data_IF_428506718463
#
_entry.id   IF_428506718463
#
_cell.length_a   1.000
_cell.length_b   1.000
_cell.length_c   1.000
_cell.angle_alpha   90.00
_cell.angle_beta   90.00
_cell.angle_gamma   90.00
#
_symmetry.space_group_name_H-M   'P 1'
#
loop_
_entity.id
_entity.type
_entity.pdbx_description
1 polymer ?
#
# COMPACT_ATOMS: atom_id res chain seq x y z
N UNK A 1 10.47 -13.63 19.75
CA UNK A 1 9.76 -12.46 19.41
C UNK A 1 8.72 -12.63 18.45
N UNK A 2 7.80 -11.78 18.85
CA UNK A 2 6.64 -12.14 17.69
C UNK A 2 7.09 -10.45 16.43
N UNK A 3 7.12 -11.15 15.61
CA UNK A 3 7.52 -10.36 14.41
C UNK A 3 6.57 -9.32 14.72
N UNK A 4 5.08 -8.78 14.77
CA UNK A 4 4.29 -7.96 15.16
C UNK A 4 4.74 -6.97 15.95
N UNK A 5 6.07 -7.22 16.80
CA UNK A 5 6.43 -6.28 18.27
C UNK A 5 7.49 -5.66 17.33
N UNK A 6 8.20 -6.15 16.28
CA UNK A 6 9.25 -5.05 15.23
C UNK A 6 8.65 -4.22 14.32
N UNK A 7 6.96 -4.12 14.01
CA UNK A 7 6.85 -3.36 12.57
C UNK A 7 6.61 -2.20 13.89
N UNK A 8 7.19 -1.06 12.69
CA UNK A 8 6.70 0.24 13.30
C UNK A 8 5.32 0.79 12.18
N UNK A 9 4.84 0.99 13.06
CA UNK A 9 3.43 1.81 12.47
C UNK A 9 3.47 3.47 12.78
N UNK A 10 3.47 4.39 12.41
CA UNK A 10 3.21 5.77 11.95
C UNK A 10 2.30 6.03 10.71
N UNK A 11 1.81 7.38 10.84
CA UNK A 11 1.02 8.14 10.10
C UNK A 11 1.24 9.56 10.07
N UNK A 12 1.54 9.48 8.47
CA UNK A 12 1.58 10.59 7.72
C UNK A 12 0.53 11.86 7.15
N UNK A 13 0.55 12.95 7.88
CA UNK A 13 -0.47 13.63 7.40
C UNK A 13 0.03 14.83 6.12
N UNK A 14 -0.86 14.86 4.94
CA UNK A 14 -0.26 16.00 3.97
C UNK A 14 -0.81 17.45 4.49
N UNK A 15 -0.51 18.43 4.15
CA UNK A 15 -0.98 19.59 4.02
C UNK A 15 -2.10 19.99 2.73
N UNK A 16 -2.36 20.82 3.11
CA UNK A 16 -3.41 20.89 1.75
C UNK A 16 -3.07 21.34 0.74
N UNK A 17 -2.91 20.41 -0.79
CA UNK A 17 -2.35 20.84 -1.95
C UNK A 17 -2.80 20.14 -3.20
N UNK A 18 -2.71 20.35 -4.22
CA UNK A 18 -3.48 19.01 -5.47
C UNK A 18 -2.79 18.26 -4.95
N UNK A 19 -3.53 17.00 -5.62
CA UNK A 19 -3.39 15.61 -4.69
C UNK A 19 -1.94 14.88 -5.05
N UNK A 20 -1.78 15.16 -6.49
CA UNK A 20 0.05 14.74 -6.86
C UNK A 20 1.36 15.08 -5.90
N UNK A 21 1.36 16.84 -5.48
CA UNK A 21 2.24 16.62 -4.69
C UNK A 21 1.66 16.45 -3.15
N UNK A 22 0.56 16.30 -2.70
CA UNK A 22 0.71 15.91 -1.30
C UNK A 22 1.20 14.06 -1.47
N UNK A 23 0.78 13.20 -2.30
CA UNK A 23 1.94 12.34 -2.71
C UNK A 23 2.93 11.98 -2.65
N UNK A 24 3.52 12.85 -3.47
CA UNK A 24 4.69 13.28 -3.34
C UNK A 24 5.54 13.96 -2.30
N UNK A 25 4.39 14.23 -1.21
CA UNK A 25 5.11 14.58 0.20
C UNK A 25 5.21 13.77 1.10
N UNK A 26 4.30 12.83 1.21
CA UNK A 26 3.77 11.76 1.54
C UNK A 26 5.47 10.68 1.72
N UNK A 27 5.53 10.44 0.52
CA UNK A 27 6.66 9.61 -0.36
C UNK A 27 7.86 10.12 0.26
N UNK A 28 8.07 11.43 0.43
CA UNK A 28 9.50 12.08 0.66
C UNK A 28 9.82 12.14 2.11
N UNK A 29 8.59 11.69 2.68
CA UNK A 29 8.78 11.54 4.48
C UNK A 29 8.94 10.02 4.94
N UNK A 30 9.03 9.48 4.14
CA UNK A 30 9.14 7.78 4.45
C UNK A 30 10.65 7.99 5.21
N UNK A 31 10.60 7.07 6.30
CA UNK A 31 11.81 5.81 7.08
C UNK A 31 12.56 5.53 6.00
N UNK A 32 13.66 6.64 6.07
CA UNK A 32 14.74 6.20 4.77
C UNK A 32 15.42 4.82 5.25
N UNK A 33 15.64 4.49 6.65
CA UNK A 33 16.87 3.23 7.41
C UNK A 33 15.91 2.49 7.39
N UNK A 34 14.46 2.17 7.04
CA UNK A 34 13.71 0.98 7.12
C UNK A 34 13.22 0.53 6.04
N UNK A 35 12.56 -0.42 6.10
CA UNK A 35 12.12 -0.90 4.75
C UNK A 35 10.86 -1.05 4.94
N UNK A 36 10.23 -0.19 3.63
CA UNK A 36 8.46 -0.36 4.16
C UNK A 36 7.70 -1.73 3.51
N UNK A 37 6.83 -2.01 4.27
CA UNK A 37 6.31 -3.31 3.73
C UNK A 37 4.77 -2.87 3.20
N UNK A 38 4.09 -1.98 4.45
CA UNK A 38 2.96 -1.85 3.48
C UNK A 38 2.51 -0.09 3.92
N UNK A 39 1.96 0.46 2.31
CA UNK A 39 1.10 1.82 2.84
C UNK A 39 -0.22 1.98 2.57
N UNK A 40 -0.84 2.40 3.04
CA UNK A 40 -2.26 2.76 3.35
C UNK A 40 -2.68 4.34 2.82
N UNK A 41 -3.07 4.39 2.42
CA UNK A 41 -3.80 5.84 2.18
C UNK A 41 -5.44 6.44 2.37
N UNK A 42 -5.23 7.15 3.20
CA UNK A 42 -6.83 7.15 3.21
C UNK A 42 -7.18 8.58 2.92
N UNK A 43 -8.29 8.89 1.89
CA UNK A 43 -8.60 10.37 1.57
C UNK A 43 -10.46 10.34 1.20
N UNK A 44 -10.36 11.16 0.76
CA UNK A 44 -11.90 11.64 0.26
C UNK A 44 -12.30 12.20 -0.45
N UNK A 45 -12.30 11.13 -1.92
CA UNK A 45 -12.67 12.05 -3.35
C UNK A 45 -13.90 11.30 -3.28
N UNK A 46 -14.55 12.60 -4.03
CA UNK A 46 -16.41 12.71 -3.62
C UNK A 46 -17.32 11.92 -4.73
N UNK A 47 -16.38 11.92 -6.04
CA UNK A 47 -16.69 11.35 -7.32
C UNK A 47 -15.66 9.68 -7.50
N UNK A 48 -17.04 8.35 -8.10
CA UNK A 48 -16.33 7.28 -8.45
C UNK A 48 -14.93 7.40 -9.13
N UNK A 49 -15.04 8.43 -10.20
CA UNK A 49 -13.86 8.14 -11.36
C UNK A 49 -12.88 9.34 -10.62
N UNK A 50 -13.19 9.96 -9.38
CA UNK A 50 -11.92 10.89 -8.89
C UNK A 50 -11.15 9.97 -7.99
N UNK A 51 -11.91 8.86 -7.12
CA UNK A 51 -11.23 7.89 -6.97
C UNK A 51 -10.54 6.84 -7.76
N UNK A 52 -10.85 6.28 -8.55
CA UNK A 52 -10.07 5.60 -9.59
C UNK A 52 -8.41 6.33 -10.03
N UNK A 53 -9.12 7.63 -10.57
CA UNK A 53 -7.77 8.40 -11.03
C UNK A 53 -6.98 9.05 -9.86
N UNK A 54 -7.36 8.92 -8.63
CA UNK A 54 -6.55 9.10 -7.32
C UNK A 54 -5.75 7.80 -7.07
N UNK A 55 -6.47 7.00 -7.40
CA UNK A 55 -5.73 5.31 -6.85
C UNK A 55 -4.93 4.81 -7.58
N UNK A 56 -4.76 5.67 -9.17
CA UNK A 56 -4.10 5.40 -10.24
C UNK A 56 -2.92 5.93 -10.52
N UNK A 57 -3.07 6.87 -9.96
CA UNK A 57 -1.92 7.92 -9.45
C UNK A 57 -0.93 7.26 -8.72
N UNK A 58 -1.42 7.24 -7.59
CA UNK A 58 -0.85 6.76 -6.08
C UNK A 58 -0.25 5.74 -7.07
N UNK A 59 -0.88 4.39 -7.38
CA UNK A 59 0.45 3.50 -7.52
C UNK A 59 1.21 4.32 -8.45
N UNK A 60 1.13 4.80 -9.58
CA UNK A 60 2.34 5.32 -10.30
C UNK A 60 3.22 6.11 -9.72
N UNK A 61 3.12 6.71 -8.69
CA UNK A 61 4.49 7.40 -8.17
C UNK A 61 4.59 6.83 -7.12
N UNK A 62 4.16 5.30 -6.43
CA UNK A 62 4.92 4.72 -5.61
C UNK A 62 5.57 3.78 -6.27
N UNK A 63 5.26 3.11 -7.33
CA UNK A 63 6.02 2.50 -8.40
C UNK A 63 7.11 2.82 -9.20
N UNK A 64 7.19 4.69 -9.32
CA UNK A 64 8.51 5.30 -9.74
C UNK A 64 9.64 5.63 -8.27
N UNK A 65 8.59 5.96 -7.29
CA UNK A 65 9.60 6.20 -6.01
C UNK A 65 10.32 4.94 -5.28
N UNK A 66 9.57 3.93 -5.32
CA UNK A 66 10.12 2.33 -4.81
C UNK A 66 11.03 1.76 -6.00
N UNK A 67 10.80 1.38 -7.22
CA UNK A 67 11.30 1.02 -8.40
C UNK A 67 10.71 -0.45 -7.99
N UNK A 68 12.36 -1.67 -7.69
CA UNK A 68 11.71 -2.66 -7.87
C UNK A 68 11.25 -3.36 -6.29
N UNK A 69 11.38 -2.69 -5.14
CA UNK A 69 11.23 -2.71 -4.16
C UNK A 69 9.67 -1.84 -3.83
N UNK A 70 8.40 -2.25 -4.14
CA UNK A 70 7.73 -2.07 -4.27
C UNK A 70 6.70 -2.30 -2.45
N UNK A 71 5.69 -1.54 -2.43
CA UNK A 71 5.63 -2.28 -0.55
C UNK A 71 4.09 -2.69 -1.31
N UNK A 72 3.13 -3.35 -0.29
CA UNK A 72 1.88 -3.77 -0.50
C UNK A 72 0.81 -2.09 -0.63
N UNK A 73 -0.08 -1.56 -1.18
CA UNK A 73 -0.34 -0.57 -1.51
C UNK A 73 -2.19 -0.77 -1.63
N UNK A 74 -2.57 0.09 -0.65
CA UNK A 74 -4.00 -0.05 -0.28
C UNK A 74 -4.01 1.70 -0.51
N UNK A 75 -5.37 2.02 -1.06
CA UNK A 75 -6.09 3.38 -0.98
C UNK A 75 -7.27 3.61 -0.48
N UNK A 76 -7.97 3.58 0.84
CA UNK A 76 -9.18 3.65 1.30
C UNK A 76 -9.65 5.13 1.55
N UNK A 77 -10.90 4.89 0.88
CA UNK A 77 -12.04 5.99 1.26
C UNK A 77 -12.74 6.14 2.26
N UNK A 78 -12.02 7.27 2.90
CA UNK A 78 -12.70 7.37 4.58
C UNK A 78 -11.90 8.90 5.17
N UNK A 79 -13.13 10.09 5.30
CA UNK A 79 -12.29 10.64 6.12
C UNK A 79 -11.25 10.68 7.03
N UNK A 80 -10.27 11.70 6.93
CA UNK A 80 -9.80 11.87 8.20
C UNK A 80 -10.07 13.19 9.02
N UNK A 81 -9.95 13.50 9.97
CA UNK A 81 -10.37 14.40 10.50
C UNK A 81 -8.64 15.52 10.50
N UNK A 82 -8.85 16.81 10.00
CA UNK A 82 -7.88 17.88 9.81
C UNK A 82 -6.69 17.48 9.11
N UNK A 83 -7.21 16.67 8.42
CA UNK A 83 -5.75 16.44 7.40
C UNK A 83 -6.59 15.90 5.60
N UNK A 84 -6.53 16.26 4.50
CA UNK A 84 -7.17 16.24 3.21
C UNK A 84 -6.90 14.53 2.80
N UNK A 85 -5.41 14.29 3.27
CA UNK A 85 -5.03 13.11 3.20
C UNK A 85 -3.85 12.73 4.19
N UNK A 86 -3.94 11.25 4.41
CA UNK A 86 -3.20 10.60 5.34
C UNK A 86 -2.64 8.85 5.33
N UNK A 87 -1.63 9.12 4.90
CA UNK A 87 -1.14 7.76 4.81
C UNK A 87 -0.74 6.85 5.99
N UNK A 88 -0.59 6.26 6.44
CA UNK A 88 -0.09 4.85 7.12
C UNK A 88 0.78 3.95 6.76
N UNK A 89 1.90 4.02 7.55
CA UNK A 89 3.19 4.00 7.02
C UNK A 89 3.52 2.48 8.13
N UNK A 90 3.56 0.91 7.60
CA UNK A 90 4.16 -0.08 8.01
C UNK A 90 5.81 -0.29 7.57
N UNK A 91 6.97 0.16 8.15
CA UNK A 91 7.82 -0.51 8.00
C UNK A 91 8.70 -1.09 9.61
N UNK A 92 9.75 -1.66 8.89
CA UNK A 92 10.77 -2.61 9.49
C UNK A 92 12.10 -2.83 9.16
N UNK A 93 12.97 -2.64 10.15
CA UNK A 93 14.20 -3.00 10.05
C UNK A 93 14.68 -4.08 10.15
N UNK A 94 15.26 -5.15 9.31
CA UNK A 94 15.54 -6.26 9.30
C UNK A 94 16.58 -6.90 9.58
N UNK A 95 16.43 -7.67 10.43
CA UNK A 95 18.16 -8.21 11.20
C UNK A 95 18.79 -8.88 10.50
N UNK A 96 20.11 -9.50 10.40
CA UNK A 96 20.97 -10.16 9.88
C UNK A 96 20.65 -11.71 9.06
N UNK A 97 19.60 -11.96 9.96
CA UNK A 97 18.93 -13.79 9.45
C UNK A 97 17.35 -13.56 9.25
N UNK A 98 17.19 -12.11 8.63
CA UNK A 98 15.61 -11.78 8.28
C UNK A 98 16.00 -11.29 6.63
N UNK A 99 14.56 -11.86 5.92
CA UNK A 99 14.96 -11.46 4.44
C UNK A 99 13.47 -10.61 4.27
N UNK A 100 13.29 -9.23 2.97
CA UNK A 100 12.22 -8.54 2.55
C UNK A 100 11.96 -8.82 1.48
N UNK A 101 11.20 -9.76 0.94
CA UNK A 101 11.24 -9.74 -0.47
C UNK A 101 9.55 -9.27 -0.96
N UNK A 102 10.74 -8.30 -2.24
CA UNK A 102 9.47 -7.73 -3.02
C UNK A 102 9.02 -8.31 -4.26
N UNK A 103 7.69 -8.50 -3.85
CA UNK A 103 6.79 -9.61 -5.18
C UNK A 103 5.35 -8.75 -5.74
N UNK A 104 5.06 -9.06 -6.79
CA UNK A 104 4.06 -8.90 -7.30
C UNK A 104 3.46 -10.11 -8.35
N UNK A 105 1.95 -9.86 -8.02
CA UNK A 105 0.95 -10.84 -8.89
C UNK A 105 -0.04 -9.98 -9.71
N UNK A 106 -0.02 -10.03 -11.23
CA UNK A 106 -0.53 -8.97 -11.84
C UNK A 106 0.15 -7.86 -11.36
N UNK A 107 -0.51 -6.53 -11.27
CA UNK A 107 0.03 -5.58 -10.60
C UNK A 107 -0.49 -5.26 -9.29
N UNK A 108 -0.44 -6.28 -8.84
CA UNK A 108 -0.78 -5.93 -7.51
C UNK A 108 0.64 -6.65 -6.72
N UNK A 109 1.77 -5.28 -6.12
CA UNK A 109 2.43 -5.59 -5.18
C UNK A 109 2.50 -6.04 -3.87
N UNK A 110 3.17 -7.13 -3.33
CA UNK A 110 3.07 -7.71 -1.90
C UNK A 110 4.03 -7.89 -1.31
N UNK A 111 4.66 -8.01 0.29
CA UNK A 111 5.82 -8.17 0.81
C UNK A 111 5.68 -9.42 1.48
N UNK A 112 7.41 -10.23 0.93
CA UNK A 112 7.09 -11.20 1.99
C UNK A 112 8.76 -11.06 3.07
N UNK A 113 7.88 -11.35 4.17
CA UNK A 113 9.27 -11.31 5.35
C UNK A 113 9.36 -12.58 5.82
N UNK A 114 10.61 -13.43 5.58
CA UNK A 114 11.30 -14.41 5.84
C UNK A 114 12.18 -14.54 7.15
N UNK A 115 11.92 -15.49 7.84
CA UNK A 115 13.13 -15.45 9.31
C UNK A 115 12.73 -17.27 9.64
N UNK A 116 13.14 -17.78 10.50
CA UNK A 116 13.62 -18.78 11.21
C UNK A 116 11.66 -19.45 11.99
N UNK A 117 11.58 -18.04 11.59
CA UNK A 117 10.12 -18.60 12.03
C UNK A 117 8.93 -18.68 11.62
N UNK A 118 9.12 -18.17 10.21
CA UNK A 118 8.23 -18.84 8.65
C UNK A 118 8.23 -17.44 8.08
N UNK A 119 7.42 -17.78 7.28
CA UNK A 119 6.81 -16.27 5.95
C UNK A 119 5.77 -15.81 6.54
N UNK A 120 5.98 -14.63 6.24
CA UNK A 120 4.94 -12.89 6.40
C UNK A 120 4.56 -12.48 5.39
N UNK A 121 3.25 -12.66 5.01
CA UNK A 121 2.62 -12.18 3.74
C UNK A 121 2.09 -10.28 4.66
N UNK A 122 2.68 -9.27 3.77
CA UNK A 122 2.04 -7.75 3.65
C UNK A 122 1.47 -7.73 2.16
N UNK A 123 -0.18 -7.58 1.71
CA UNK A 123 -0.81 -7.36 0.79
C UNK A 123 -1.58 -6.42 1.32
N UNK A 124 -2.72 -5.92 0.15
CA UNK A 124 -3.62 -5.24 -0.13
C UNK A 124 -3.96 -4.92 -1.30
N UNK A 125 -5.17 -3.67 -1.56
CA UNK A 125 -5.65 -3.40 -2.58
C UNK A 125 -6.11 -4.17 -3.33
N UNK A 126 -6.45 -5.23 -2.98
CA UNK A 126 -7.84 -6.11 -3.67
C UNK A 126 -8.87 -6.04 -4.03
N UNK A 127 -9.73 -5.06 -5.23
CA UNK A 127 -10.47 -4.51 -5.45
C UNK A 127 -10.75 -4.91 -6.83
N UNK A 128 -10.71 -5.51 -7.96
CA UNK A 128 -10.83 -5.89 -9.29
C UNK A 128 -10.18 -4.41 -10.24
N UNK A 129 -9.40 -4.74 -11.56
CA UNK A 129 -9.20 -3.67 -11.81
C UNK A 129 -10.24 -2.95 -12.79
N UNK A 130 -11.24 -3.57 -13.13
CA UNK A 130 -12.33 -2.88 -14.21
C UNK A 130 -13.17 -2.06 -12.88
N UNK A 131 -13.18 -0.69 -13.27
CA UNK A 131 -14.13 0.61 -12.52
C UNK A 131 -15.10 0.07 -13.46
N UNK A 132 -16.17 -0.17 -14.23
CA UNK A 132 -17.04 -0.27 -14.86
C UNK A 132 -17.55 -1.92 -14.32
N UNK A 133 -17.27 -2.62 -14.14
CA UNK A 133 -17.62 -3.85 -12.87
C UNK A 133 -18.44 -4.06 -12.35
N UNK A 134 -19.63 -4.36 -11.91
CA UNK A 134 -20.26 -4.34 -10.69
C UNK A 134 -19.93 -5.26 -9.94
N UNK A 135 -20.66 -5.10 -8.52
CA UNK A 135 -19.89 -5.45 -7.34
C UNK A 135 -19.81 -6.85 -7.29
N UNK A 136 -20.82 -7.73 -7.81
CA UNK A 136 -20.13 -9.36 -7.58
C UNK A 136 -19.11 -9.48 -8.82
N UNK A 137 -18.61 -9.01 -9.63
CA UNK A 137 -17.61 -9.06 -10.81
C UNK A 137 -16.74 -8.55 -9.81
N UNK A 138 -16.65 -7.78 -9.54
CA UNK A 138 -15.15 -6.53 -8.23
C UNK A 138 -14.92 -7.81 -7.58
N UNK A 139 -15.81 -8.33 -6.37
CA UNK A 139 -15.48 -9.55 -5.69
C UNK A 139 -14.68 -10.22 -6.26
N UNK A 140 -15.14 -11.05 -7.34
CA UNK A 140 -14.66 -12.41 -7.95
C UNK A 140 -13.39 -12.00 -8.04
N UNK A 141 -13.08 -11.17 -8.77
CA UNK A 141 -11.64 -10.68 -9.32
C UNK A 141 -10.90 -9.87 -8.26
N UNK A 142 -11.30 -9.42 -7.32
CA UNK A 142 -10.70 -9.29 -5.93
C UNK A 142 -9.83 -10.39 -5.40
N UNK A 143 -10.95 -12.00 -5.36
CA UNK A 143 -10.93 -13.07 -4.91
C UNK A 143 -10.45 -13.87 -5.33
N UNK A 144 -9.50 -13.65 -6.89
CA UNK A 144 -9.25 -13.98 -8.02
C UNK A 144 -7.56 -13.48 -7.65
N UNK A 145 -7.63 -12.15 -7.60
CA UNK A 145 -5.96 -11.53 -7.06
C UNK A 145 -5.51 -12.50 -5.89
N UNK A 146 -6.44 -12.49 -4.92
CA UNK A 146 -5.88 -12.67 -3.49
C UNK A 146 -5.79 -14.12 -3.16
N UNK A 147 -6.09 -15.18 -4.54
CA UNK A 147 -5.61 -16.92 -4.36
C UNK A 147 -4.36 -16.63 -5.21
N UNK A 148 -3.99 -15.82 -6.27
CA UNK A 148 -2.81 -15.82 -6.92
C UNK A 148 -1.51 -15.08 -6.33
N UNK A 149 -1.80 -14.35 -5.38
CA UNK A 149 -0.84 -13.69 -4.62
C UNK A 149 -0.77 -14.95 -3.13
N UNK A 150 -1.60 -15.85 -3.20
CA UNK A 150 -0.96 -17.16 -2.02
C UNK A 150 -0.62 -18.13 -2.84
N UNK A 151 -0.96 -18.04 -3.77
CA UNK A 151 -0.13 -19.55 -4.69
C UNK A 151 1.35 -19.23 -5.02
#
# INVERSE_FOLDING_TARGET
MNYCDKIHYSLLTASPEDFPSMIDSLLSRLPEEERILRLVLFGTPVLKDEYVTQRQLFKAKARHFFGDSKPALSYVLQPVPDAPLVMEVHSYRPESDERILYRHYDNIPYVLLENESGRFLFAGGFQGDDPCADMEQRSVEAFRQLKGVLE
#
